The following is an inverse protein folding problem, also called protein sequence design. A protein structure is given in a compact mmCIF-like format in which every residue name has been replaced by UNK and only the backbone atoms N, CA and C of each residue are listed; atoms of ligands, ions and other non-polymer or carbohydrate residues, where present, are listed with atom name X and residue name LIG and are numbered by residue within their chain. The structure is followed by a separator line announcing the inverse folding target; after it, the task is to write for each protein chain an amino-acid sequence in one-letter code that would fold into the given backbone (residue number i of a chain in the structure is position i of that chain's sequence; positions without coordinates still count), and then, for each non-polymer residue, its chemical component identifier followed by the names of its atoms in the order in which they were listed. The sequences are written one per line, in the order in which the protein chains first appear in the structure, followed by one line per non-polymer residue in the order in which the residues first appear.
data_IF_081324522177
#
_entry.id   IF_081324522177
#
_cell.length_a   1.000
_cell.length_b   1.000
_cell.length_c   1.000
_cell.angle_alpha   90.00
_cell.angle_beta   90.00
_cell.angle_gamma   90.00
#
_symmetry.space_group_name_H-M   'P 1'
#
loop_
_entity.id
_entity.type
_entity.pdbx_description
1 polymer ?
#
# COMPACT_ATOMS: atom_id res chain seq x y z
N UNK A 1 12.98 -19.44 -18.16
CA UNK A 1 12.73 -18.20 -17.39
C UNK A 1 11.85 -16.97 -17.90
N UNK A 2 10.84 -16.64 -18.33
CA UNK A 2 9.64 -15.89 -18.40
C UNK A 2 9.96 -14.38 -18.15
N UNK A 3 10.60 -14.10 -18.51
CA UNK A 3 10.69 -12.56 -18.21
C UNK A 3 9.22 -11.40 -17.99
N UNK A 4 9.44 -11.38 -16.43
CA UNK A 4 7.70 -10.33 -15.99
C UNK A 4 7.61 -9.12 -17.50
N UNK A 5 6.52 -9.17 -18.44
CA UNK A 5 5.67 -8.06 -18.85
C UNK A 5 6.15 -7.25 -17.99
N UNK A 6 6.42 -5.85 -18.59
CA UNK A 6 6.48 -4.72 -17.85
C UNK A 6 4.69 -3.95 -18.52
N UNK A 7 3.92 -3.83 -17.71
CA UNK A 7 2.80 -3.58 -17.42
C UNK A 7 2.76 -1.72 -18.04
N UNK A 8 2.28 -1.42 -19.44
CA UNK A 8 2.75 0.30 -19.49
C UNK A 8 1.39 0.69 -18.88
N UNK A 9 1.55 1.67 -18.22
CA UNK A 9 0.55 2.50 -17.78
C UNK A 9 -0.18 3.46 -18.49
N UNK A 10 -1.78 3.48 -19.12
CA UNK A 10 -2.33 3.71 -20.30
C UNK A 10 -1.84 5.18 -20.64
N UNK A 11 -1.77 5.93 -19.33
CA UNK A 11 -1.31 7.32 -19.64
C UNK A 11 0.35 7.66 -19.03
N UNK A 12 1.28 8.28 -19.83
CA UNK A 12 2.89 8.40 -19.40
C UNK A 12 2.12 9.87 -19.18
N UNK A 13 2.60 10.21 -17.80
CA UNK A 13 2.67 11.74 -17.31
C UNK A 13 3.58 12.29 -17.79
N UNK A 14 4.54 11.81 -18.36
CA UNK A 14 5.32 12.43 -19.31
C UNK A 14 5.51 11.72 -20.58
N UNK A 15 5.65 12.96 -21.56
CA UNK A 15 6.42 12.13 -22.97
C UNK A 15 8.21 11.54 -22.98
N UNK A 16 8.30 10.41 -22.52
CA UNK A 16 9.66 10.08 -22.08
C UNK A 16 9.98 9.06 -23.81
N UNK A 17 10.83 9.92 -24.32
CA UNK A 17 11.73 9.23 -25.22
C UNK A 17 11.77 7.94 -24.48
N UNK A 18 11.78 7.22 -26.02
CA UNK A 18 12.00 5.56 -25.49
C UNK A 18 13.42 5.00 -25.13
N UNK A 19 14.27 5.34 -23.87
CA UNK A 19 15.14 5.30 -23.14
C UNK A 19 14.77 3.70 -22.40
N UNK A 20 15.26 2.38 -22.83
CA UNK A 20 14.74 1.38 -22.66
C UNK A 20 15.65 0.95 -21.18
N UNK A 21 16.12 2.07 -20.25
CA UNK A 21 16.61 1.95 -19.57
C UNK A 21 16.09 1.79 -18.44
N UNK A 22 16.19 0.48 -17.49
CA UNK A 22 15.29 0.47 -16.08
C UNK A 22 16.40 1.64 -15.12
N UNK A 23 15.44 1.60 -14.22
CA UNK A 23 15.67 2.70 -12.79
C UNK A 23 16.77 2.20 -12.09
N UNK A 24 17.63 2.74 -11.92
CA UNK A 24 18.73 2.24 -11.14
C UNK A 24 18.74 2.85 -9.41
N UNK A 25 18.23 3.67 -9.46
CA UNK A 25 17.81 4.06 -8.41
C UNK A 25 16.08 4.71 -7.53
N UNK A 26 15.68 4.73 -6.62
CA UNK A 26 14.45 5.33 -6.26
C UNK A 26 14.43 6.82 -6.48
N UNK A 27 15.32 7.56 -6.72
CA UNK A 27 15.82 8.61 -7.12
C UNK A 27 15.10 9.11 -8.62
N UNK A 28 15.38 8.15 -8.74
CA UNK A 28 14.66 8.45 -10.84
C UNK A 28 13.31 8.23 -10.89
N UNK A 29 12.54 7.86 -9.55
CA UNK A 29 11.44 7.41 -9.45
C UNK A 29 10.00 8.46 -9.88
N UNK A 30 9.30 8.90 -10.05
CA UNK A 30 8.33 9.96 -10.00
C UNK A 30 7.38 8.97 -9.29
N UNK A 31 6.49 10.05 -8.10
CA UNK A 31 5.50 9.82 -7.73
C UNK A 31 4.45 10.48 -7.46
N UNK A 32 3.29 9.82 -8.08
CA UNK A 32 2.19 10.43 -8.53
C UNK A 32 0.54 9.56 -8.25
N UNK A 33 -0.46 10.38 -7.91
CA UNK A 33 -1.71 9.59 -7.81
C UNK A 33 -1.85 8.98 -9.12
N UNK A 34 -2.91 8.02 -8.86
CA UNK A 34 -3.09 7.14 -10.30
C UNK A 34 -4.47 7.20 -9.90
N UNK A 35 -4.99 6.33 -10.86
CA UNK A 35 -6.85 5.96 -11.00
C UNK A 35 -7.06 4.93 -10.58
N UNK A 36 -8.23 4.40 -10.13
CA UNK A 36 -8.22 3.24 -9.28
C UNK A 36 -7.97 1.74 -10.16
N UNK A 37 -8.32 1.71 -11.66
CA UNK A 37 -8.02 0.90 -12.28
C UNK A 37 -7.03 0.62 -12.95
N UNK A 38 -5.57 1.50 -12.53
CA UNK A 38 -4.81 1.43 -12.90
C UNK A 38 -4.10 0.86 -11.89
N UNK A 39 -4.65 0.96 -10.40
CA UNK A 39 -4.26 0.74 -9.11
C UNK A 39 -4.46 -0.99 -9.19
N UNK A 40 -5.96 -1.22 -9.70
CA UNK A 40 -6.71 -2.27 -9.83
C UNK A 40 -5.88 -3.54 -10.18
N UNK A 41 -5.10 -3.20 -11.65
CA UNK A 41 -4.49 -3.96 -12.43
C UNK A 41 -3.30 -4.07 -11.90
N UNK A 42 -2.40 -3.57 -11.60
CA UNK A 42 -0.79 -3.48 -11.06
C UNK A 42 -1.13 -3.94 -9.46
N UNK A 43 -1.78 -3.59 -8.58
CA UNK A 43 -2.37 -4.36 -7.36
C UNK A 43 -2.32 -5.86 -7.48
N UNK A 44 -3.36 -6.14 -8.31
CA UNK A 44 -3.28 -7.87 -8.91
C UNK A 44 -2.60 -8.38 -9.37
N UNK A 45 -1.32 -7.49 -10.24
CA UNK A 45 -0.30 -8.40 -10.53
C UNK A 45 1.26 -8.62 -9.45
N UNK A 46 0.86 -7.14 -8.39
CA UNK A 46 2.09 -7.69 -7.97
C UNK A 46 1.89 -8.27 -6.25
N UNK A 47 0.54 -7.96 -5.84
CA UNK A 47 0.37 -8.35 -4.41
C UNK A 47 -0.20 -9.92 -4.30
N UNK A 48 0.93 -10.20 -3.65
CA UNK A 48 0.72 -11.58 -3.80
C UNK A 48 -0.46 -12.52 -2.82
N UNK A 49 -0.51 -11.65 -1.43
CA UNK A 49 -1.82 -11.81 -0.53
C UNK A 49 -3.29 -11.90 -0.88
N UNK A 50 -2.74 -10.27 -0.96
CA UNK A 50 -4.62 -9.32 -1.59
C UNK A 50 -4.65 -8.53 -2.99
N UNK A 51 -4.75 -9.25 -3.80
CA UNK A 51 -4.39 -9.29 -5.66
C UNK A 51 -6.24 -8.40 -5.69
N UNK A 52 -7.74 -8.81 -4.77
CA UNK A 52 -8.04 -8.47 -5.01
C UNK A 52 -8.46 -6.98 -4.00
N UNK A 53 -9.46 -5.73 -4.85
CA UNK A 53 -10.16 -4.80 -3.87
C UNK A 53 -11.40 -4.64 -4.29
N UNK A 54 -12.04 -4.62 -3.36
CA UNK A 54 -14.10 -4.31 -3.19
C UNK A 54 -13.77 -3.15 -3.81
N UNK A 55 -15.43 -3.07 -4.61
CA UNK A 55 -16.00 -2.02 -5.29
C UNK A 55 -15.77 -0.30 -4.58
N UNK A 56 -16.28 -0.16 -3.27
CA UNK A 56 -15.99 0.68 -2.42
C UNK A 56 -14.85 1.33 -1.63
N UNK A 57 -13.53 0.63 -1.78
CA UNK A 57 -12.45 0.64 -1.01
C UNK A 57 -11.19 1.58 -1.95
N UNK A 58 -10.76 2.80 -1.33
CA UNK A 58 -9.56 3.54 -1.59
C UNK A 58 -10.40 4.90 -1.56
N UNK A 59 -9.70 5.46 -1.08
CA UNK A 59 -9.86 7.46 -1.36
C UNK A 59 -8.68 8.23 -1.99
N UNK A 60 -8.01 7.51 -2.11
CA UNK A 60 -6.41 8.05 -2.90
C UNK A 60 -5.66 6.63 -3.11
N UNK A 61 -5.20 6.67 -4.58
CA UNK A 61 -3.86 5.73 -4.92
C UNK A 61 -2.72 6.43 -5.70
N UNK A 62 -2.24 5.42 -5.55
CA UNK A 62 -0.84 6.13 -5.81
C UNK A 62 0.47 5.30 -6.72
N UNK A 63 0.97 5.91 -7.15
CA UNK A 63 1.64 5.20 -8.51
C UNK A 63 3.63 5.82 -8.12
N UNK A 64 4.11 4.80 -8.55
CA UNK A 64 5.54 5.15 -8.78
C UNK A 64 6.13 4.79 -10.42
N UNK A 65 6.67 5.26 -10.78
CA UNK A 65 6.89 5.07 -12.90
C UNK A 65 8.23 6.02 -12.78
N UNK A 66 9.04 5.04 -13.73
CA UNK A 66 9.97 5.63 -14.79
C UNK A 66 9.50 5.40 -16.12
N UNK A 67 9.68 6.74 -17.08
CA UNK A 67 9.81 6.08 -18.01
C UNK A 67 8.29 5.38 -18.93
N UNK A 68 7.30 5.90 -18.00
CA UNK A 68 6.27 5.45 -18.03
C UNK A 68 5.40 4.07 -18.02
N UNK A 69 6.59 3.60 -17.43
CA UNK A 69 6.78 2.10 -16.48
C UNK A 69 6.46 2.00 -15.28
N UNK A 70 5.54 1.33 -14.29
CA UNK A 70 5.31 1.40 -12.79
C UNK A 70 5.93 0.44 -12.45
N UNK A 71 6.26 0.70 -10.92
CA UNK A 71 7.20 0.11 -9.97
C UNK A 71 6.53 -0.22 -8.71
N UNK A 72 6.08 0.92 -8.50
CA UNK A 72 4.75 0.57 -7.66
C UNK A 72 3.63 1.17 -7.44
N UNK A 73 2.31 0.82 -6.47
CA UNK A 73 1.00 1.29 -6.31
C UNK A 73 0.71 1.20 -4.81
N UNK A 74 0.49 2.05 -4.61
CA UNK A 74 -0.46 1.84 -2.95
C UNK A 74 -1.83 2.37 -2.92
N UNK A 75 -2.69 2.19 -1.96
CA UNK A 75 -4.15 2.56 -1.99
C UNK A 75 -4.27 2.93 -0.52
N UNK A 76 -4.87 4.24 -0.38
CA UNK A 76 -5.30 4.49 1.18
C UNK A 76 -6.82 4.81 1.12
N UNK A 77 -7.29 4.91 2.30
CA UNK A 77 -8.40 4.72 2.87
C UNK A 77 -8.82 5.07 4.05
N UNK A 78 -9.93 5.26 4.97
CA UNK A 78 -10.37 5.32 6.21
C UNK A 78 -9.90 4.18 6.68
N UNK A 79 -9.47 4.52 8.02
CA UNK A 79 -9.25 3.25 8.80
C UNK A 79 -10.43 2.06 9.17
N UNK A 80 -10.26 0.59 8.90
CA UNK A 80 -10.99 -0.57 8.91
C UNK A 80 -11.37 -0.60 10.56
N UNK A 81 -10.94 -0.45 11.39
CA UNK A 81 -11.09 -0.69 12.84
C UNK A 81 -12.08 0.29 13.29
N UNK A 82 -13.15 0.19 13.34
CA UNK A 82 -14.38 1.01 13.97
C UNK A 82 -14.06 2.42 15.11
N UNK A 83 -13.13 2.12 16.02
CA UNK A 83 -12.72 2.14 16.63
C UNK A 83 -11.52 3.51 16.63
N UNK A 84 -11.16 3.64 15.78
CA UNK A 84 -9.84 4.51 15.24
C UNK A 84 -10.90 5.75 14.39
N UNK A 85 -10.28 7.01 14.70
CA UNK A 85 -10.65 8.51 13.90
C UNK A 85 -10.97 7.94 12.42
N UNK A 86 -12.31 8.37 12.33
CA UNK A 86 -12.27 7.50 10.54
C UNK A 86 -12.01 8.81 9.50
N UNK A 87 -12.57 10.09 10.01
CA UNK A 87 -12.47 10.98 9.07
C UNK A 87 -10.21 11.90 9.29
N UNK A 88 -10.07 11.73 10.37
CA UNK A 88 -8.80 12.28 11.25
C UNK A 88 -7.67 11.24 10.43
N UNK A 89 -8.00 10.17 10.62
CA UNK A 89 -6.82 9.27 9.66
C UNK A 89 -7.09 8.85 8.87
N UNK A 90 -5.80 8.22 7.96
CA UNK A 90 -5.82 7.54 7.08
C UNK A 90 -5.00 6.01 6.81
N UNK A 91 -5.47 5.01 6.62
CA UNK A 91 -5.34 3.57 6.45
C UNK A 91 -4.34 3.40 4.89
N UNK A 92 -3.08 2.99 5.04
CA UNK A 92 -2.41 2.22 3.88
C UNK A 92 -3.47 1.06 4.01
N UNK A 93 -3.97 0.79 3.01
CA UNK A 93 -4.56 -0.42 2.70
C UNK A 93 -3.98 -1.63 1.85
N UNK A 94 -3.11 -1.10 0.68
CA UNK A 94 -2.62 -2.07 -0.32
C UNK A 94 -1.42 -1.37 -0.70
N UNK A 95 -0.04 -2.07 -0.89
CA UNK A 95 0.95 -1.69 -0.84
C UNK A 95 1.86 -2.42 -1.70
N UNK A 96 2.30 -2.33 -3.06
CA UNK A 96 2.60 -3.40 -4.18
C UNK A 96 3.66 -2.54 -4.69
N UNK A 97 4.64 -3.92 -4.71
CA UNK A 97 5.73 -3.03 -5.48
C UNK A 97 6.20 -4.54 -6.63
N UNK A 98 6.93 -4.02 -7.82
CA UNK A 98 7.30 -4.48 -8.64
C UNK A 98 8.86 -5.34 -8.27
N UNK A 99 8.68 -6.32 -8.56
CA UNK A 99 10.40 -7.49 -8.17
C UNK A 99 11.51 -6.08 -8.85
N UNK A 100 11.37 -5.50 -10.20
CA UNK A 100 12.63 -4.97 -11.07
C UNK A 100 12.64 -3.48 -9.95
N UNK A 101 11.75 -2.83 -9.18
CA UNK A 101 12.04 -1.88 -8.45
C UNK A 101 13.37 -1.00 -7.70
N UNK A 102 14.16 -0.50 -7.97
CA UNK A 102 15.30 -0.13 -7.40
C UNK A 102 14.99 0.09 -5.59
N UNK A 103 15.83 -0.18 -5.02
CA UNK A 103 16.20 -0.52 -3.51
C UNK A 103 15.81 1.23 -3.06
N UNK A 104 14.84 0.92 -1.93
CA UNK A 104 14.17 2.10 -0.89
C UNK A 104 13.35 2.56 -1.50
N UNK A 105 12.81 2.03 -2.95
CA UNK A 105 11.01 2.60 -3.33
C UNK A 105 10.12 2.30 -2.41
N UNK A 106 10.12 1.46 -1.40
CA UNK A 106 8.92 1.57 -0.43
C UNK A 106 8.78 2.99 0.41
N UNK A 107 10.34 2.93 1.04
CA UNK A 107 10.10 3.93 2.14
C UNK A 107 10.12 5.05 1.32
N UNK A 108 10.83 5.60 0.73
CA UNK A 108 10.49 7.24 -0.32
C UNK A 108 9.08 7.07 -0.70
N UNK A 109 8.55 6.37 -1.41
CA UNK A 109 7.12 6.52 -1.89
C UNK A 109 6.36 6.83 -0.80
N UNK A 110 6.28 5.81 0.67
CA UNK A 110 5.69 5.82 1.98
C UNK A 110 6.02 7.81 2.36
N UNK A 111 7.16 7.99 2.22
CA UNK A 111 7.95 9.73 2.66
C UNK A 111 6.77 10.39 2.27
N UNK A 112 6.78 10.37 0.19
CA UNK A 112 6.30 11.13 -0.39
C UNK A 112 4.67 11.45 -0.40
N UNK A 113 4.24 9.93 -0.02
CA UNK A 113 2.52 10.18 -0.03
C UNK A 113 1.96 10.98 1.68
N UNK A 114 2.93 10.68 2.48
CA UNK A 114 2.79 11.36 3.87
C UNK A 114 2.94 12.76 3.25
N UNK A 115 3.94 13.74 2.56
CA UNK A 115 3.96 14.84 2.58
C UNK A 115 2.48 15.08 1.40
N UNK A 116 2.45 14.35 0.36
CA UNK A 116 1.23 14.52 -0.81
C UNK A 116 0.07 14.54 0.29
N UNK A 117 -0.53 13.51 1.23
CA UNK A 117 -1.83 13.59 1.94
C UNK A 117 -2.07 14.59 3.06
N UNK A 118 -0.52 15.20 3.42
CA UNK A 118 -1.29 16.15 4.35
C UNK A 118 -1.28 17.48 3.76
N UNK A 119 -0.87 18.04 1.95
CA UNK A 119 -1.38 18.60 1.23
C UNK A 119 -3.09 18.69 0.87
N UNK A 120 -3.26 17.32 0.50
CA UNK A 120 -4.74 17.31 0.16
C UNK A 120 -5.85 16.76 0.62
N UNK A 121 -5.97 16.23 2.36
CA UNK A 121 -6.19 16.21 3.70
C UNK A 121 -6.40 16.51 4.44
N UNK A 122 -5.77 18.13 4.27
CA UNK A 122 -5.40 18.68 5.73
C UNK A 122 -6.12 18.67 7.32
N UNK A 123 -7.20 17.94 6.75
CA UNK A 123 -8.30 17.53 8.06
C UNK A 123 -7.38 16.01 9.02
N UNK A 124 -6.56 15.52 8.27
CA UNK A 124 -5.61 14.28 8.29
C UNK A 124 -4.81 14.14 9.00
N UNK A 125 -4.44 13.67 10.12
CA UNK A 125 -3.32 14.29 11.68
C UNK A 125 -2.85 13.24 11.61
N UNK A 126 -3.31 11.54 11.03
CA UNK A 126 -2.44 10.46 11.24
C UNK A 126 -2.76 9.29 10.00
N UNK A 127 -1.33 8.77 9.90
CA UNK A 127 -1.44 7.58 8.88
C UNK A 127 -1.69 6.91 9.60
N UNK A 128 -1.98 5.63 9.42
CA UNK A 128 -1.94 4.03 10.01
C UNK A 128 -1.66 2.81 8.91
N UNK A 129 -0.65 1.91 9.30
CA UNK A 129 -0.44 0.75 8.10
C UNK A 129 -0.56 -0.22 9.16
N UNK A 130 -0.91 -1.40 8.59
CA UNK A 130 -0.71 -2.83 9.07
C UNK A 130 0.32 -3.88 8.62
N UNK A 131 1.61 -3.84 9.53
CA UNK A 131 2.52 -5.07 8.82
C UNK A 131 2.45 -6.46 9.44
N UNK A 132 2.28 -7.72 8.22
CA UNK A 132 2.72 -8.60 8.52
C UNK A 132 3.67 -8.57 9.17
N UNK A 133 4.02 -9.08 10.87
CA UNK A 133 5.33 -9.78 10.89
C UNK A 133 5.91 -11.13 11.04
N UNK A 134 5.13 -11.86 9.93
CA UNK A 134 5.47 -13.48 9.49
C UNK A 134 6.48 -13.21 8.60
N UNK A 135 5.68 -12.07 7.34
CA UNK A 135 6.53 -11.90 6.28
C UNK A 135 7.36 -10.60 6.20
N UNK A 136 7.17 -9.74 6.45
CA UNK A 136 8.24 -8.31 7.03
C UNK A 136 8.49 -7.93 8.21
N UNK A 137 10.01 -7.49 7.86
CA UNK A 137 10.32 -6.60 9.20
C UNK A 137 10.33 -5.23 9.66
N UNK A 138 8.95 -4.62 8.96
CA UNK A 138 9.32 -3.25 9.25
C UNK A 138 9.93 -2.50 8.52
N UNK A 139 10.95 -2.91 8.14
CA UNK A 139 12.42 -1.92 7.49
C UNK A 139 11.50 -0.29 6.93
N UNK A 140 10.78 -0.87 5.86
CA UNK A 140 10.45 0.60 4.75
C UNK A 140 9.62 1.44 6.04
N UNK A 141 9.06 0.83 7.07
CA UNK A 141 7.86 1.83 7.63
C UNK A 141 9.28 2.75 8.66
N UNK A 142 9.99 2.03 9.61
CA UNK A 142 11.61 2.51 10.35
C UNK A 142 12.10 3.56 9.18
N UNK A 143 12.42 2.99 8.10
CA UNK A 143 13.22 3.82 7.02
C UNK A 143 12.64 5.18 6.43
N UNK A 144 11.23 5.13 6.33
CA UNK A 144 10.23 6.31 6.48
C UNK A 144 9.56 7.16 7.40
N UNK A 145 10.52 6.89 8.44
CA UNK A 145 10.35 7.47 9.87
C UNK A 145 8.59 7.53 10.37
N UNK A 146 8.34 5.93 10.41
CA UNK A 146 7.14 5.89 11.52
C UNK A 146 7.25 5.24 12.12
N UNK A 147 6.24 5.23 13.37
CA UNK A 147 6.65 4.70 14.81
C UNK A 147 5.97 3.42 15.13
N UNK A 148 6.32 2.12 15.63
CA UNK A 148 5.06 1.45 16.19
C UNK A 148 4.19 1.76 16.93
N UNK A 149 2.57 1.44 17.29
CA UNK A 149 1.57 2.20 17.80
C UNK A 149 1.77 1.40 19.15
N UNK A 150 1.96 2.74 19.75
CA UNK A 150 2.26 2.32 21.29
C UNK A 150 0.65 1.70 22.09
N UNK A 151 1.18 0.42 23.02
CA UNK A 151 -0.10 -0.27 23.35
C UNK A 151 -0.39 -1.49 22.23
N UNK A 152 -0.40 -1.36 20.96
CA UNK A 152 -1.16 -1.96 20.25
C UNK A 152 -0.35 -3.30 20.30
N UNK A 153 -1.11 -4.11 21.08
CA UNK A 153 -1.28 -6.28 21.09
C UNK A 153 -1.18 -6.37 20.12
N UNK A 154 -0.37 -6.58 18.87
CA UNK A 154 -1.14 -7.90 17.57
C UNK A 154 -1.38 -9.02 18.10
N UNK A 155 -2.59 -8.92 18.24
CA UNK A 155 -3.55 -10.38 18.50
C UNK A 155 -3.35 -11.38 16.82
N UNK A 156 -2.95 -12.60 17.30
CA UNK A 156 -3.43 -13.39 16.42
C UNK A 156 -4.95 -14.12 16.21
N UNK A 157 -5.45 -13.22 14.94
CA UNK A 157 -6.65 -13.05 14.56
C UNK A 157 -7.01 -14.41 13.55
N UNK A 158 -6.88 -15.07 14.21
CA UNK A 158 -8.23 -15.98 13.27
C UNK A 158 -9.38 -15.71 13.18
N UNK A 159 -10.20 -15.20 12.14
CA UNK A 159 -11.49 -14.89 11.89
C UNK A 159 -12.73 -15.48 12.17
N UNK A 160 -12.54 -17.12 12.83
CA UNK A 160 -13.04 -17.80 13.88
C UNK A 160 -13.63 -16.94 15.27
N UNK A 161 -14.16 -16.19 15.50
CA UNK A 161 -14.77 -15.50 16.46
C UNK A 161 -15.81 -15.95 16.25
N UNK A 162 -16.28 -17.33 16.32
CA UNK A 162 -17.34 -17.99 16.95
C UNK A 162 -17.48 -18.24 18.02
N UNK A 163 -17.92 -17.33 19.19
CA UNK A 163 -18.66 -16.93 20.09
C UNK A 163 -19.82 -16.06 19.92
N UNK A 164 -20.81 -16.65 19.46
CA UNK A 164 -22.29 -16.13 19.29
C UNK A 164 -22.66 -15.98 17.51
N UNK A 165 -22.91 -17.47 16.99
CA UNK A 165 -24.03 -17.59 16.18
C UNK A 165 -24.21 -16.91 15.09
N UNK A 166 -22.80 -16.09 14.20
CA UNK A 166 -22.59 -15.79 12.78
C UNK A 166 -22.37 -16.44 12.13
N UNK A 167 -23.59 -16.15 10.90
CA UNK A 167 -23.53 -16.80 10.06
C UNK A 167 -22.32 -16.61 9.45
N UNK A 168 -21.53 -17.97 8.86
CA UNK A 168 -20.21 -17.93 8.07
C UNK A 168 -20.31 -17.68 6.66
N UNK A 169 -19.75 -15.85 6.37
CA UNK A 169 -19.93 -15.13 5.32
C UNK A 169 -19.02 -16.26 3.89
N UNK A 170 -19.73 -16.82 3.25
CA UNK A 170 -18.95 -17.80 2.14
C UNK A 170 -17.95 -16.91 1.55
N UNK A 171 -17.05 -17.19 0.97
CA UNK A 171 -16.39 -15.88 0.02
C UNK A 171 -15.24 -15.35 0.83
N UNK A 172 -14.71 -15.33 1.77
CA UNK A 172 -14.01 -14.84 2.16
C UNK A 172 -12.48 -15.85 2.27
N UNK A 173 -11.60 -15.35 1.47
CA UNK A 173 -10.19 -15.99 1.44
C UNK A 173 -9.59 -16.15 2.84
N UNK A 174 -9.30 -17.66 3.21
CA UNK A 174 -8.33 -17.34 4.61
C UNK A 174 -7.16 -17.00 4.53
N UNK A 175 -7.41 -15.66 5.35
CA UNK A 175 -6.05 -14.98 5.48
C UNK A 175 -5.78 -15.77 6.63
N UNK A 176 -4.13 -15.71 6.43
CA UNK A 176 -3.36 -16.28 6.87
C UNK A 176 -3.60 -16.10 8.21
N UNK A 177 -3.53 -16.40 10.07
CA UNK A 177 -3.32 -15.52 10.61
C UNK A 177 -1.95 -15.18 11.55
N UNK A 178 -2.09 -14.13 11.64
CA UNK A 178 -0.15 -13.25 11.39
C UNK A 178 -0.55 -12.45 12.43
N UNK A 179 0.73 -12.61 13.35
CA UNK A 179 0.57 -11.41 14.52
C UNK A 179 1.01 -9.90 13.57
N UNK A 180 0.57 -8.99 13.82
CA UNK A 180 0.49 -7.85 12.49
C UNK A 180 0.38 -6.27 13.76
N UNK A 181 1.84 -6.02 13.41
CA UNK A 181 1.96 -4.75 13.77
C UNK A 181 1.00 -3.43 13.38
N UNK A 182 1.12 -2.96 13.98
CA UNK A 182 0.56 -1.22 13.56
C UNK A 182 1.60 -0.15 13.81
N UNK A 183 1.79 0.45 12.60
CA UNK A 183 2.90 1.48 12.11
C UNK A 183 2.13 2.54 11.95
N UNK A 184 2.52 3.69 12.86
CA UNK A 184 1.68 5.20 12.67
C UNK A 184 2.77 6.21 12.46
N UNK A 185 2.17 7.29 11.97
CA UNK A 185 2.95 8.83 11.14
C UNK A 185 2.48 9.49 11.64
N UNK A 186 2.58 10.76 12.63
CA UNK A 186 1.57 12.10 12.63
C UNK A 186 2.47 13.15 11.11
N UNK A 187 1.01 13.45 10.38
CA UNK A 187 1.58 14.40 9.86
C UNK A 187 1.17 15.70 9.45
#
# INVERSE_FOLDING_TARGET
MTRAESIRVMRPLFHAEESGSTPTSALQLVFDVTNRENFRVLNAHWHSRLPKIGASQGRVFYIAEFGGIAYAVAMWSNPVARLLPQLTWLELRRFAISDDSPPQTASRMLGWMARDIRKRFPDVVRLISYQDCEVHQGTIYKAAGWLPAEGYKGRKRGWESTKGGGRKRQGRTNQAVAVRMRWEKEI
#
